data_IF_411675226786
#
_entry.id   IF_411675226786
#
_cell.length_a   1.000
_cell.length_b   1.000
_cell.length_c   1.000
_cell.angle_alpha   90.00
_cell.angle_beta   90.00
_cell.angle_gamma   90.00
#
_symmetry.space_group_name_H-M   'P 1'
#
loop_
_entity.id
_entity.type
_entity.pdbx_description
1 polymer ?
#
# COMPACT_ATOMS: atom_id res chain seq x y z
N UNK A 1 6.66 5.68 -21.61
CA UNK A 1 7.93 4.70 -21.90
C UNK A 1 7.74 3.24 -22.16
N UNK A 2 6.50 2.97 -21.47
CA UNK A 2 6.46 1.28 -21.55
C UNK A 2 5.79 1.30 -22.84
N UNK A 3 4.76 2.32 -23.41
CA UNK A 3 4.12 2.04 -24.96
C UNK A 3 4.95 1.80 -25.97
N UNK A 4 6.01 2.03 -25.59
CA UNK A 4 7.06 2.45 -26.75
C UNK A 4 8.00 0.56 -26.91
N UNK A 5 7.87 0.20 -25.90
CA UNK A 5 8.39 -1.15 -25.66
C UNK A 5 7.92 -2.66 -27.07
N UNK A 6 6.48 -2.66 -26.81
CA UNK A 6 5.76 -3.74 -28.19
C UNK A 6 6.04 -3.18 -29.64
N UNK A 7 6.08 -2.04 -30.16
CA UNK A 7 6.52 -1.71 -31.31
C UNK A 7 7.92 -1.79 -31.10
N UNK A 8 8.77 -1.16 -30.73
CA UNK A 8 10.12 -1.58 -30.94
C UNK A 8 10.46 -2.79 -30.60
N UNK A 9 10.37 -4.21 -29.97
CA UNK A 9 10.38 -5.05 -30.26
C UNK A 9 9.96 -6.14 -31.22
N UNK A 10 8.92 -5.45 -31.96
CA UNK A 10 8.53 -5.89 -33.38
C UNK A 10 9.03 -5.58 -34.17
N UNK A 11 9.91 -4.69 -34.19
CA UNK A 11 10.59 -3.91 -35.07
C UNK A 11 12.21 -4.36 -35.28
N UNK A 12 12.52 -4.94 -34.35
CA UNK A 12 13.70 -5.46 -33.69
C UNK A 12 13.31 -7.13 -34.58
N UNK A 13 12.20 -7.80 -34.65
CA UNK A 13 12.05 -9.61 -34.45
C UNK A 13 11.98 -9.72 -35.86
N UNK A 14 11.15 -8.51 -36.78
CA UNK A 14 10.70 -8.99 -37.84
C UNK A 14 11.89 -8.93 -39.05
N UNK A 15 12.25 -9.49 -39.66
CA UNK A 15 13.28 -9.52 -40.16
C UNK A 15 12.75 -9.71 -42.24
N UNK A 16 11.81 -10.81 -42.05
CA UNK A 16 11.00 -10.34 -43.01
C UNK A 16 9.27 -10.38 -43.31
N UNK A 17 8.71 -10.21 -44.33
CA UNK A 17 7.20 -9.80 -44.39
C UNK A 17 6.71 -11.13 -44.24
N UNK A 18 6.84 -12.24 -44.80
CA UNK A 18 5.96 -12.98 -44.48
C UNK A 18 5.98 -13.66 -43.16
N UNK A 19 7.02 -13.21 -42.15
CA UNK A 19 7.38 -13.79 -41.13
C UNK A 19 6.38 -12.94 -39.80
N UNK A 20 5.70 -11.85 -40.68
CA UNK A 20 5.73 -10.73 -39.56
C UNK A 20 4.10 -11.37 -38.82
N UNK A 21 3.67 -12.49 -39.32
CA UNK A 21 2.13 -12.84 -38.54
C UNK A 21 2.38 -13.72 -37.50
N UNK A 22 3.74 -14.19 -37.50
CA UNK A 22 4.06 -15.53 -36.62
C UNK A 22 4.60 -14.74 -35.84
N UNK A 23 6.19 -13.66 -35.96
CA UNK A 23 6.21 -12.84 -35.10
C UNK A 23 5.83 -12.22 -34.43
N UNK A 24 4.51 -11.36 -34.56
CA UNK A 24 3.27 -10.60 -33.92
C UNK A 24 2.43 -11.57 -33.21
N UNK A 25 2.00 -12.49 -33.95
CA UNK A 25 1.24 -13.81 -32.66
C UNK A 25 2.12 -13.86 -31.62
N UNK A 26 3.30 -14.64 -31.92
CA UNK A 26 4.39 -15.03 -30.44
C UNK A 26 4.50 -13.64 -29.87
N UNK A 27 5.04 -12.51 -30.05
CA UNK A 27 4.96 -11.41 -29.11
C UNK A 27 3.71 -10.82 -28.58
N UNK A 28 2.53 -11.06 -29.19
CA UNK A 28 1.39 -10.85 -28.26
C UNK A 28 0.92 -11.83 -27.42
N UNK A 29 0.81 -13.59 -27.78
CA UNK A 29 1.25 -14.71 -26.66
C UNK A 29 1.88 -14.27 -25.35
N UNK A 30 2.97 -13.79 -25.67
CA UNK A 30 4.34 -13.54 -24.37
C UNK A 30 3.94 -12.29 -23.69
N UNK A 31 3.35 -11.22 -24.36
CA UNK A 31 2.69 -10.27 -23.72
C UNK A 31 1.78 -10.31 -22.54
N UNK A 32 0.59 -11.36 -23.36
CA UNK A 32 -0.55 -11.75 -22.67
C UNK A 32 -0.42 -12.59 -21.24
N UNK A 33 0.45 -13.42 -21.64
CA UNK A 33 0.72 -14.52 -20.38
C UNK A 33 1.64 -13.88 -19.19
N UNK A 34 3.12 -13.28 -19.81
CA UNK A 34 3.63 -11.70 -18.91
C UNK A 34 2.58 -11.15 -18.28
N UNK A 35 1.22 -10.53 -18.40
CA UNK A 35 0.87 -9.61 -18.19
C UNK A 35 0.16 -10.27 -16.81
N UNK A 36 -0.44 -11.66 -17.53
CA UNK A 36 -1.48 -12.17 -15.57
C UNK A 36 -0.66 -12.73 -15.09
N UNK A 37 1.02 -13.34 -15.80
CA UNK A 37 1.80 -13.98 -14.62
C UNK A 37 2.08 -12.44 -13.59
N UNK A 38 2.52 -11.60 -14.21
CA UNK A 38 2.71 -10.52 -13.72
C UNK A 38 1.92 -9.52 -12.64
N UNK A 39 0.84 -10.06 -13.14
CA UNK A 39 -0.46 -9.53 -12.15
C UNK A 39 -0.73 -10.59 -11.11
N UNK A 40 -0.66 -11.58 -10.85
CA UNK A 40 -1.36 -12.91 -10.06
C UNK A 40 -0.14 -13.24 -9.04
N UNK A 41 1.40 -13.28 -9.40
CA UNK A 41 2.56 -13.77 -8.87
C UNK A 41 2.75 -12.68 -7.71
N UNK A 42 2.85 -11.53 -8.08
CA UNK A 42 3.04 -10.44 -6.97
C UNK A 42 2.17 -10.12 -5.83
N UNK A 43 0.35 -10.48 -6.80
CA UNK A 43 -0.25 -9.87 -5.60
C UNK A 43 -0.98 -10.82 -4.43
N UNK A 44 -0.58 -12.37 -5.38
CA UNK A 44 -0.97 -13.48 -4.34
C UNK A 44 0.07 -14.00 -3.83
N UNK A 45 1.59 -14.00 -4.12
CA UNK A 45 3.11 -15.00 -3.75
C UNK A 45 3.70 -14.13 -3.01
N UNK A 46 3.62 -13.01 -3.46
CA UNK A 46 5.17 -11.55 -3.54
C UNK A 46 4.69 -11.06 -2.23
N UNK A 47 3.53 -9.91 -2.43
CA UNK A 47 3.24 -9.06 -1.87
C UNK A 47 2.86 -9.63 -0.07
N UNK A 48 2.01 -10.41 0.16
CA UNK A 48 1.53 -10.69 1.15
C UNK A 48 2.80 -11.55 2.04
N UNK A 49 3.89 -11.88 1.64
CA UNK A 49 5.15 -12.39 2.02
C UNK A 49 5.97 -11.39 2.54
N UNK A 50 6.50 -10.20 1.82
CA UNK A 50 7.45 -9.38 1.66
C UNK A 50 7.10 -8.20 1.71
N UNK A 51 5.77 -7.60 1.58
CA UNK A 51 5.34 -6.29 1.17
C UNK A 51 5.54 -5.75 -0.09
N UNK A 52 4.98 -4.60 -0.11
CA UNK A 52 4.46 -3.74 -1.44
C UNK A 52 6.14 -3.11 -1.72
N UNK A 53 6.75 -2.89 -0.99
CA UNK A 53 7.81 -1.77 -0.98
C UNK A 53 8.99 -2.68 -1.22
N UNK A 54 9.49 -4.11 -0.83
CA UNK A 54 10.18 -5.63 -1.28
C UNK A 54 9.67 -5.38 -2.28
N UNK A 55 8.59 -5.90 -2.73
CA UNK A 55 8.16 -6.50 -3.56
C UNK A 55 8.58 -5.48 -5.00
N UNK A 56 8.29 -3.89 -5.29
CA UNK A 56 9.08 -3.43 -6.63
C UNK A 56 11.28 -3.26 -5.95
N UNK A 57 11.36 -3.39 -5.02
CA UNK A 57 12.99 -3.91 -4.92
C UNK A 57 13.06 -5.14 -5.92
N UNK A 58 12.84 -6.16 -5.03
CA UNK A 58 13.11 -7.81 -5.70
C UNK A 58 12.70 -7.49 -7.24
N UNK A 59 11.47 -7.27 -8.17
CA UNK A 59 11.11 -7.10 -9.24
C UNK A 59 12.44 -6.06 -10.12
N UNK A 60 12.89 -4.97 -9.48
CA UNK A 60 13.51 -4.25 -9.96
C UNK A 60 14.73 -4.79 -9.97
N UNK A 61 15.05 -5.57 -9.11
CA UNK A 61 16.62 -6.33 -9.03
C UNK A 61 16.58 -7.42 -10.20
N UNK A 62 15.36 -7.59 -10.32
CA UNK A 62 14.83 -9.37 -11.67
C UNK A 62 15.57 -8.50 -12.93
N UNK A 63 15.19 -7.23 -13.26
CA UNK A 63 15.46 -6.38 -14.54
C UNK A 63 16.87 -6.18 -14.63
N UNK A 64 17.20 -5.28 -13.39
CA UNK A 64 18.79 -5.16 -13.39
C UNK A 64 19.67 -6.43 -14.14
N UNK A 65 19.14 -7.87 -13.45
CA UNK A 65 20.16 -8.92 -13.36
C UNK A 65 19.69 -9.18 -15.40
N UNK A 66 18.37 -9.26 -15.59
CA UNK A 66 18.19 -9.67 -16.80
C UNK A 66 18.99 -7.88 -17.89
N UNK A 67 18.85 -7.21 -17.55
CA UNK A 67 19.95 -5.74 -18.25
C UNK A 67 21.59 -5.96 -18.44
N UNK A 68 21.80 -6.53 -17.37
CA UNK A 68 23.50 -6.89 -17.17
C UNK A 68 23.65 -8.23 -18.12
N UNK A 69 23.38 -9.15 -17.95
CA UNK A 69 23.27 -10.23 -19.12
C UNK A 69 22.91 -10.19 -20.39
N UNK A 70 21.89 -9.28 -20.84
CA UNK A 70 21.71 -9.15 -22.01
C UNK A 70 23.24 -7.72 -22.48
N UNK A 71 23.37 -7.29 -21.28
CA UNK A 71 24.85 -6.19 -21.90
C UNK A 71 25.91 -6.86 -22.14
N UNK A 72 26.60 -7.93 -20.88
CA UNK A 72 27.40 -8.92 -21.42
C UNK A 72 27.04 -9.76 -22.74
N UNK A 73 25.99 -9.95 -23.07
CA UNK A 73 26.16 -10.73 -24.75
C UNK A 73 26.71 -10.36 -25.44
N UNK A 74 25.93 -8.44 -25.64
CA UNK A 74 26.03 -7.80 -26.57
C UNK A 74 27.62 -7.36 -26.68
N UNK A 75 27.89 -7.05 -25.46
CA UNK A 75 29.67 -6.42 -25.59
C UNK A 75 29.43 -5.24 -25.31
N UNK A 76 28.14 -4.12 -25.67
CA UNK A 76 28.31 -3.33 -26.06
C UNK A 76 27.60 -2.02 -24.65
N UNK A 77 28.36 -1.05 -24.24
CA UNK A 77 28.33 -0.46 -23.05
C UNK A 77 27.87 -1.49 -21.60
N UNK A 78 28.36 -2.12 -21.71
CA UNK A 78 28.44 -3.20 -20.44
C UNK A 78 28.55 -2.44 -18.98
N UNK A 79 29.73 -1.28 -19.29
CA UNK A 79 29.94 -0.84 -17.81
C UNK A 79 29.23 0.21 -17.36
N UNK A 80 28.44 0.59 -18.60
CA UNK A 80 27.84 1.98 -18.18
C UNK A 80 26.26 0.80 -17.67
N UNK A 81 25.91 0.22 -17.96
CA UNK A 81 24.50 -0.51 -17.18
C UNK A 81 25.44 -1.00 -16.45
N UNK A 82 26.39 -1.85 -15.91
CA UNK A 82 26.72 -2.09 -14.71
C UNK A 82 26.67 -0.63 -13.58
N UNK A 83 27.15 0.05 -13.59
CA UNK A 83 26.94 1.19 -13.06
C UNK A 83 25.50 1.69 -12.48
N UNK A 84 24.87 1.76 -13.56
CA UNK A 84 23.16 1.85 -13.59
C UNK A 84 23.01 1.05 -12.54
N UNK A 85 22.79 -0.60 -12.79
CA UNK A 85 22.29 -1.40 -12.19
C UNK A 85 23.18 -1.15 -10.65
N UNK A 86 24.21 -0.81 -10.31
CA UNK A 86 25.06 -0.54 -9.08
C UNK A 86 24.17 0.70 -8.06
N UNK A 87 24.05 1.39 -9.01
CA UNK A 87 23.21 2.93 -8.21
C UNK A 87 21.83 2.80 -8.13
N UNK A 88 21.11 1.68 -8.66
CA UNK A 88 19.81 1.23 -8.61
C UNK A 88 19.41 0.41 -7.31
N UNK A 89 20.51 -0.26 -6.92
CA UNK A 89 20.56 -1.25 -6.31
C UNK A 89 20.97 -0.38 -4.91
N UNK A 90 22.10 0.39 -5.05
CA UNK A 90 22.20 1.25 -3.50
C UNK A 90 21.04 2.26 -3.04
N UNK A 91 20.61 2.82 -4.31
CA UNK A 91 19.42 3.58 -3.97
C UNK A 91 17.92 3.30 -3.41
N UNK A 92 18.18 1.60 -4.18
CA UNK A 92 16.80 0.51 -3.08
C UNK A 92 17.09 0.13 -2.29
N UNK A 93 18.36 -0.10 -2.08
CA UNK A 93 18.80 -0.70 -0.59
C UNK A 93 18.67 0.94 0.57
N UNK A 94 19.17 1.85 0.19
CA UNK A 94 18.27 2.74 0.81
C UNK A 94 16.89 3.52 1.33
N UNK A 95 16.47 3.06 0.26
CA UNK A 95 14.88 3.58 0.06
C UNK A 95 13.94 1.97 1.24
N UNK A 96 14.73 1.27 0.99
CA UNK A 96 14.41 0.09 1.79
C UNK A 96 14.19 0.42 3.18
N UNK A 97 15.20 1.00 3.51
CA UNK A 97 15.22 1.65 5.26
C UNK A 97 14.49 2.79 5.75
N UNK A 98 14.58 3.52 4.30
CA UNK A 98 13.57 4.54 4.73
C UNK A 98 12.15 4.77 5.10
N UNK A 99 11.04 5.17 5.88
CA UNK A 99 10.18 5.04 6.07
C UNK A 99 9.16 5.41 4.83
N UNK A 100 7.97 5.31 4.28
CA UNK A 100 7.12 5.90 3.36
C UNK A 100 6.26 6.62 3.92
N UNK A 101 5.65 7.10 5.05
CA UNK A 101 5.41 7.83 5.94
C UNK A 101 5.77 9.49 5.40
N UNK A 102 5.20 10.37 5.21
CA UNK A 102 5.51 11.58 4.68
C UNK A 102 5.87 12.53 6.52
N UNK A 103 5.03 11.96 7.13
CA UNK A 103 5.53 12.00 8.70
C UNK A 103 6.11 11.31 9.37
N UNK A 104 6.72 11.25 10.64
CA UNK A 104 7.78 10.86 11.53
C UNK A 104 6.93 9.60 12.16
N UNK A 105 6.28 8.70 11.64
CA UNK A 105 5.82 7.53 12.24
C UNK A 105 6.57 6.95 13.77
N UNK A 106 5.51 7.13 14.99
CA UNK A 106 6.07 6.05 15.82
C UNK A 106 5.78 5.26 15.88
N UNK A 107 5.32 4.18 14.93
CA UNK A 107 5.28 2.77 14.89
C UNK A 107 4.85 2.72 12.84
N UNK A 108 5.53 1.70 12.42
CA UNK A 108 5.12 1.78 10.77
C UNK A 108 5.08 -0.13 10.21
N UNK A 109 4.40 -0.47 9.97
CA UNK A 109 4.09 -1.71 9.54
C UNK A 109 3.31 -2.03 7.98
N UNK A 110 3.91 -3.06 7.76
CA UNK A 110 3.19 -3.20 6.22
C UNK A 110 2.56 -5.00 6.29
N UNK A 111 1.01 -4.64 6.37
CA UNK A 111 0.22 -5.84 6.59
C UNK A 111 0.53 -6.18 4.89
N UNK A 112 -0.21 -7.75 4.82
CA UNK A 112 -1.02 -8.03 3.97
C UNK A 112 -2.41 -7.12 2.91
N UNK A 113 -2.66 -6.09 3.67
CA UNK A 113 -3.99 -5.53 3.23
C UNK A 113 -3.98 -3.93 3.12
N UNK A 114 -2.81 -3.77 4.06
CA UNK A 114 -3.10 -2.31 4.67
C UNK A 114 -1.24 -1.68 5.27
N UNK A 115 -0.83 -0.67 4.58
CA UNK A 115 0.15 0.12 5.33
C UNK A 115 -0.40 1.17 6.59
N UNK A 116 0.18 0.22 7.90
CA UNK A 116 -0.04 1.02 8.97
C UNK A 116 0.69 1.64 9.35
N UNK A 117 0.15 2.90 9.27
CA UNK A 117 1.15 4.02 10.00
C UNK A 117 0.75 4.86 11.37
N UNK A 118 1.24 4.71 12.34
CA UNK A 118 0.72 5.84 13.69
C UNK A 118 1.78 6.79 13.89
N UNK A 119 1.63 7.85 13.61
CA UNK A 119 1.88 8.84 13.69
C UNK A 119 1.40 10.25 14.66
N UNK A 120 2.06 11.35 15.10
CA UNK A 120 1.84 12.42 16.02
C UNK A 120 1.53 13.12 14.57
N UNK A 121 -0.04 13.62 15.25
CA UNK A 121 -0.08 15.08 14.18
C UNK A 121 0.19 16.37 15.26
N UNK A 122 0.24 18.28 14.55
CA UNK A 122 0.65 18.43 14.33
C UNK A 122 0.02 19.29 15.92
N UNK A 123 -1.08 18.57 16.34
CA UNK A 123 -1.64 18.66 17.78
C UNK A 123 -1.24 17.78 18.58
N UNK A 124 -0.03 17.25 18.48
CA UNK A 124 0.15 16.62 19.18
C UNK A 124 -0.32 14.81 19.55
N UNK A 125 -1.32 14.82 19.04
CA UNK A 125 -2.30 12.96 19.35
C UNK A 125 -1.75 12.11 18.10
N UNK A 126 -1.80 11.00 18.62
CA UNK A 126 -1.65 10.43 17.91
C UNK A 126 -2.78 9.79 16.89
N UNK A 127 -2.15 9.18 15.54
CA UNK A 127 -2.98 9.16 14.34
C UNK A 127 -3.05 8.26 13.94
N UNK A 128 -4.08 6.93 13.89
CA UNK A 128 -3.59 5.88 13.05
C UNK A 128 -4.15 6.35 11.45
N UNK A 129 -3.33 6.09 10.35
CA UNK A 129 -3.46 6.15 8.99
C UNK A 129 -2.75 4.50 8.66
N UNK A 130 -4.35 4.31 7.37
CA UNK A 130 -3.87 3.05 6.44
C UNK A 130 -3.35 3.17 5.26
N UNK A 131 -2.51 4.34 5.25
CA UNK A 131 -2.21 5.08 3.70
C UNK A 131 -1.34 5.50 3.80
N UNK A 132 -0.30 5.93 2.92
CA UNK A 132 0.74 6.87 2.59
C UNK A 132 0.43 8.04 2.89
N UNK A 133 -0.86 8.71 2.25
CA UNK A 133 -1.36 10.33 1.82
C UNK A 133 -2.35 10.53 2.17
N UNK A 134 -3.40 9.75 3.18
CA UNK A 134 -4.72 10.02 3.25
C UNK A 134 -4.79 10.20 5.16
N UNK A 135 -5.73 11.26 5.49
CA UNK A 135 -6.17 11.48 6.75
C UNK A 135 -6.05 10.22 7.48
N UNK A 136 -5.42 11.04 8.83
CA UNK A 136 -5.99 9.69 10.08
C UNK A 136 -7.45 8.94 9.91
N UNK A 137 -7.32 7.87 9.75
CA UNK A 137 -8.48 7.03 10.48
C UNK A 137 -8.93 6.54 11.79
N UNK A 138 -8.23 6.74 12.64
CA UNK A 138 -8.45 6.33 14.11
C UNK A 138 -7.69 7.92 14.59
N UNK A 139 -8.08 8.42 15.86
CA UNK A 139 -7.36 9.22 16.40
C UNK A 139 -7.22 8.58 17.73
N UNK A 140 -6.53 9.09 19.01
CA UNK A 140 -6.09 8.95 20.08
C UNK A 140 -6.59 9.80 20.82
N UNK A 141 -8.16 9.80 21.51
CA UNK A 141 -8.79 10.85 22.82
C UNK A 141 -8.17 10.73 23.39
N UNK A 142 -7.23 11.62 24.09
CA UNK A 142 -6.63 12.22 25.37
C UNK A 142 -8.01 11.82 26.92
N UNK A 143 -7.29 11.38 27.60
CA UNK A 143 -8.11 10.88 28.89
C UNK A 143 -8.82 11.79 29.49
N UNK A 144 -8.61 13.28 29.21
CA UNK A 144 -9.15 14.13 29.98
C UNK A 144 -10.49 14.70 29.08
N UNK A 145 -10.46 14.68 28.00
CA UNK A 145 -11.04 15.46 26.83
C UNK A 145 -12.27 14.44 26.28
N UNK A 146 -13.42 15.33 26.32
CA UNK A 146 -14.66 14.58 25.98
C UNK A 146 -14.54 14.66 24.65
N UNK A 147 -13.67 15.28 23.33
CA UNK A 147 -14.03 15.88 21.92
C UNK A 147 -12.18 14.91 21.52
N UNK A 148 -12.60 14.94 20.20
CA UNK A 148 -11.12 14.24 19.15
C UNK A 148 -10.92 15.72 18.81
N UNK A 149 -11.54 16.72 18.18
CA UNK A 149 -11.21 17.90 17.62
C UNK A 149 -11.45 17.27 15.75
N UNK A 150 -11.95 16.12 15.78
CA UNK A 150 -12.43 15.15 14.57
C UNK A 150 -13.59 15.22 14.15
N UNK A 151 -13.85 14.65 13.02
CA UNK A 151 -15.84 14.54 12.66
C UNK A 151 -16.14 13.29 13.15
N UNK A 152 -15.66 12.51 14.48
CA UNK A 152 -15.93 11.40 15.07
C UNK A 152 -16.89 12.13 16.31
N UNK A 153 -16.69 13.62 16.31
CA UNK A 153 -17.12 14.12 17.76
C UNK A 153 -18.66 14.40 17.15
N UNK A 154 -19.03 14.49 15.77
CA UNK A 154 -20.47 14.67 15.57
C UNK A 154 -21.29 13.27 15.72
N UNK A 155 -20.60 12.29 15.73
CA UNK A 155 -21.64 11.05 16.06
C UNK A 155 -21.79 11.12 17.71
N UNK A 156 -21.33 12.33 18.81
CA UNK A 156 -22.05 12.45 20.16
C UNK A 156 -23.13 12.91 19.72
N UNK A 157 -23.62 13.36 19.04
CA UNK A 157 -25.07 14.24 18.70
C UNK A 157 -25.75 13.32 18.78
N UNK A 158 -25.44 12.37 18.54
CA UNK A 158 -26.62 11.18 18.62
C UNK A 158 -27.96 10.84 19.96
N UNK A 159 -26.64 11.89 21.12
CA UNK A 159 -27.59 11.45 21.94
C UNK A 159 -28.64 12.58 21.98
N UNK A 160 -29.18 13.67 21.18
CA UNK A 160 -29.92 14.65 20.73
C UNK A 160 -31.18 13.78 19.57
N UNK A 161 -31.03 12.67 19.66
CA UNK A 161 -32.06 12.09 18.87
C UNK A 161 -32.80 10.94 19.61
N UNK A 162 -32.00 10.52 20.83
CA UNK A 162 -32.59 9.40 21.74
C UNK A 162 -32.73 10.06 23.20
N UNK A 163 -33.61 9.20 23.98
CA UNK A 163 -34.26 9.56 25.41
C UNK A 163 -33.22 9.03 26.39
N UNK A 164 -32.70 10.23 26.93
CA UNK A 164 -31.25 10.19 27.99
C UNK A 164 -32.08 9.11 29.19
N UNK A 165 -33.38 8.88 29.00
CA UNK A 165 -33.59 7.51 30.32
C UNK A 165 -33.65 6.57 30.13
N UNK A 166 -33.08 6.11 29.10
CA UNK A 166 -33.26 4.74 28.49
C UNK A 166 -32.02 4.32 28.22
N UNK A 167 -31.39 2.68 28.57
CA UNK A 167 -30.31 2.21 28.32
C UNK A 167 -30.18 2.19 26.53
N UNK A 168 -29.41 2.88 26.03
CA UNK A 168 -29.45 2.46 24.28
C UNK A 168 -28.09 1.21 24.62
N UNK A 169 -28.39 0.37 23.37
CA UNK A 169 -27.65 -0.24 22.63
C UNK A 169 -26.91 -0.21 21.38
N UNK A 170 -25.48 0.42 21.05
CA UNK A 170 -24.96 0.25 19.98
C UNK A 170 -24.04 -0.43 19.25
N UNK A 171 -24.17 -0.94 18.22
CA UNK A 171 -23.47 -1.55 17.53
C UNK A 171 -22.41 -0.65 16.18
N UNK A 172 -21.39 -0.89 16.94
CA UNK A 172 -20.09 0.19 15.68
C UNK A 172 -19.46 -1.31 14.90
N UNK A 173 -19.57 -1.00 13.34
CA UNK A 173 -18.91 -1.63 12.33
C UNK A 173 -17.79 -1.01 12.02
N UNK A 174 -16.96 -1.76 12.33
CA UNK A 174 -15.31 -1.34 12.01
C UNK A 174 -14.86 -0.55 13.14
N UNK A 175 -14.06 -0.62 13.97
CA UNK A 175 -13.44 -0.58 15.02
C UNK A 175 -12.32 0.62 15.26
N UNK A 176 -11.56 0.34 14.05
CA UNK A 176 -10.56 0.85 13.94
C UNK A 176 -9.37 0.97 15.29
N UNK A 177 -9.06 2.15 16.14
CA UNK A 177 -8.59 2.18 17.10
C UNK A 177 -9.77 2.31 18.58
N UNK A 178 -10.77 2.62 17.97
CA UNK A 178 -11.80 2.67 19.36
C UNK A 178 -12.14 4.24 19.55
N UNK A 179 -11.71 5.33 18.49
CA UNK A 179 -12.35 6.44 18.71
C UNK A 179 -13.43 6.72 19.15
N UNK A 180 -14.57 6.39 18.28
CA UNK A 180 -15.60 6.46 18.31
C UNK A 180 -16.39 5.78 19.93
N UNK A 181 -16.19 4.36 20.07
CA UNK A 181 -16.24 3.64 21.42
C UNK A 181 -15.67 4.65 22.44
N UNK A 182 -14.86 5.04 22.59
CA UNK A 182 -14.22 5.73 23.12
C UNK A 182 -14.98 7.29 23.74
N UNK A 183 -14.99 8.20 22.75
CA UNK A 183 -15.75 8.78 22.32
C UNK A 183 -17.24 8.68 23.45
N UNK A 184 -18.17 8.21 23.20
CA UNK A 184 -19.33 7.24 23.42
C UNK A 184 -19.42 6.82 25.13
N UNK A 185 -18.38 6.52 25.40
CA UNK A 185 -18.22 5.96 27.11
C UNK A 185 -17.85 7.52 27.94
N UNK A 186 -17.20 8.10 27.31
CA UNK A 186 -16.66 9.62 27.58
C UNK A 186 -17.86 10.28 27.95
N UNK A 187 -18.87 10.74 27.25
CA UNK A 187 -19.81 11.30 27.04
C UNK A 187 -20.83 10.74 27.77
N UNK A 188 -21.68 9.54 27.76
CA UNK A 188 -22.86 8.68 27.84
C UNK A 188 -22.46 7.64 28.72
N UNK A 189 -23.29 7.62 30.00
CA UNK A 189 -22.83 6.44 30.83
C UNK A 189 -24.17 5.16 30.63
N UNK A 190 -25.40 5.83 29.48
CA UNK A 190 -26.67 4.92 29.56
C UNK A 190 -26.40 4.34 28.07
N UNK A 191 -25.39 4.41 27.35
CA UNK A 191 -24.81 3.60 26.01
C UNK A 191 -24.50 2.12 26.54
N UNK A 192 -24.62 1.36 26.14
CA UNK A 192 -24.04 -0.09 25.95
C UNK A 192 -23.33 -0.55 24.64
N UNK A 193 -22.34 0.17 24.33
CA UNK A 193 -21.67 -0.11 22.84
C UNK A 193 -20.81 -1.42 23.05
N UNK A 194 -21.15 -1.67 21.65
CA UNK A 194 -20.58 -3.73 21.49
C UNK A 194 -19.88 -2.95 19.51
N UNK A 195 -18.25 -3.66 19.63
CA UNK A 195 -17.85 -3.25 18.00
C UNK A 195 -17.65 -4.87 17.36
N UNK A 196 -17.76 -4.61 16.50
CA UNK A 196 -17.58 -5.84 15.38
C UNK A 196 -16.19 -5.78 14.05
N UNK A 197 -15.28 -6.05 14.05
CA UNK A 197 -14.54 -5.91 13.04
C UNK A 197 -14.20 -7.41 12.58
N UNK A 198 -14.24 -7.57 11.05
CA UNK A 198 -14.23 -8.89 10.45
C UNK A 198 -12.70 -9.72 10.48
N UNK A 199 -11.75 -8.84 11.18
CA UNK A 199 -10.38 -9.28 10.82
C UNK A 199 -9.95 -9.96 11.84
N UNK A 200 -10.62 -10.57 12.80
CA UNK A 200 -10.07 -11.24 13.54
C UNK A 200 -9.93 -13.07 13.33
N UNK A 201 -10.10 -13.84 11.80
CA UNK A 201 -10.35 -14.61 11.91
C UNK A 201 -9.74 -15.21 9.89
N UNK A 202 -8.97 -14.79 9.97
CA UNK A 202 -7.88 -15.47 8.88
C UNK A 202 -6.46 -15.15 9.21
#
# INVERSE_FOLDING_TARGET
>A
FMGTISPLLAKISITSLDETGNVMGNLYLFNIFGSVLGTMIPTILVIPKIGVKRSFLLFGAVLAIILILYSKKIKKNFLLNSIICVLWLCMSLYLSTTSLAFDKPVHEEESEYNYINVSQNDDGKLALKTNVFFGAQSIKVDKNKKKSGYYYDEFVKINNLLDDKVKHKILIIGYGTGTMSTLLHKNFDNFEVRSEEHTSEL
#
